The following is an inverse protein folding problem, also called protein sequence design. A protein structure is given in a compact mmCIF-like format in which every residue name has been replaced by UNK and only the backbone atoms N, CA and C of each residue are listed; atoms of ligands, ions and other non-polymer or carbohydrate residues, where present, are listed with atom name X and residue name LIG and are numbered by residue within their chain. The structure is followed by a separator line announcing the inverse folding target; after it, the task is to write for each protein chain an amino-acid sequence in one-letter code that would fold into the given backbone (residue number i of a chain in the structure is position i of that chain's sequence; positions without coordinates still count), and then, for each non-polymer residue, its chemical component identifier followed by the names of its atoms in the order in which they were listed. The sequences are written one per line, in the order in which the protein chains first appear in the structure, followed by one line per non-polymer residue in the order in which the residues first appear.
data_IF_396296036616
#
_entry.id   IF_396296036616
#
_cell.length_a   1.000
_cell.length_b   1.000
_cell.length_c   1.000
_cell.angle_alpha   90.00
_cell.angle_beta   90.00
_cell.angle_gamma   90.00
#
_symmetry.space_group_name_H-M   'P 1'
#
loop_
_entity.id
_entity.type
_entity.pdbx_description
1 polymer ?
#
# COMPACT_ATOMS: atom_id res chain seq x y z
N UNK A 1 3.01 -7.44 -1.44
CA UNK A 1 3.34 -6.32 -0.15
C UNK A 1 2.47 -6.87 1.49
N UNK A 2 1.32 -6.63 1.30
CA UNK A 2 0.35 -6.65 1.87
C UNK A 2 0.87 -8.06 2.75
N UNK A 3 0.61 -9.10 2.65
CA UNK A 3 1.11 -10.42 3.48
C UNK A 3 2.46 -10.44 3.68
N UNK A 4 3.56 -10.17 2.95
CA UNK A 4 4.70 -9.61 3.05
C UNK A 4 5.17 -8.99 4.46
N UNK A 5 4.17 -7.69 4.62
CA UNK A 5 4.36 -6.57 5.63
C UNK A 5 3.72 -7.14 6.86
N UNK A 6 2.76 -7.90 6.66
CA UNK A 6 2.17 -9.01 7.86
C UNK A 6 3.17 -9.70 7.85
N UNK A 7 3.22 -10.73 7.74
CA UNK A 7 4.46 -11.59 8.25
C UNK A 7 5.70 -11.17 8.43
N UNK A 8 5.96 -9.71 8.44
CA UNK A 8 7.29 -9.29 8.81
C UNK A 8 6.18 -9.08 10.69
N UNK A 9 5.18 -7.92 10.51
CA UNK A 9 4.47 -7.67 12.01
C UNK A 9 4.27 -8.73 13.01
N UNK A 10 4.15 -9.92 12.47
CA UNK A 10 3.74 -11.26 13.09
C UNK A 10 5.05 -11.42 14.28
N UNK A 11 5.89 -11.18 14.33
CA UNK A 11 6.90 -10.80 14.89
C UNK A 11 7.54 -9.42 16.47
N UNK A 12 5.99 -8.70 15.88
CA UNK A 12 5.99 -7.57 16.10
C UNK A 12 4.51 -7.44 17.45
N UNK A 13 4.86 -7.10 18.55
CA UNK A 13 3.50 -6.97 19.49
C UNK A 13 2.51 -5.81 19.30
N UNK A 14 2.38 -5.14 17.88
CA UNK A 14 1.54 -4.36 17.13
C UNK A 14 0.72 -3.81 18.43
N UNK A 15 -0.02 -4.44 19.12
CA UNK A 15 -1.05 -3.93 19.90
C UNK A 15 -0.50 -3.10 20.93
N UNK A 16 0.33 -3.36 21.20
CA UNK A 16 1.29 -3.04 22.50
C UNK A 16 2.18 -1.68 22.45
N UNK A 17 2.19 -1.71 20.83
CA UNK A 17 3.12 -0.18 20.16
C UNK A 17 1.94 1.11 20.68
N UNK A 18 0.95 0.66 20.21
CA UNK A 18 -0.77 1.64 20.81
C UNK A 18 -0.77 2.51 19.43
N UNK A 19 -2.12 2.16 18.66
CA UNK A 19 -2.60 2.87 17.96
C UNK A 19 -1.90 4.92 17.30
N UNK A 20 -1.28 4.72 16.60
CA UNK A 20 -0.83 6.09 15.75
C UNK A 20 0.07 6.75 16.84
N UNK A 21 0.44 5.39 18.25
CA UNK A 21 2.05 5.96 18.54
C UNK A 21 3.43 6.36 17.54
N UNK A 22 4.16 7.12 18.27
CA UNK A 22 5.37 6.92 17.47
C UNK A 22 6.19 5.81 16.96
N UNK A 23 5.89 4.87 17.98
CA UNK A 23 6.03 3.65 17.74
C UNK A 23 5.45 2.95 17.11
N UNK A 24 4.29 2.63 16.76
CA UNK A 24 3.85 2.33 15.91
C UNK A 24 3.99 2.90 14.13
N UNK A 25 4.08 3.91 14.07
CA UNK A 25 4.23 4.78 12.59
C UNK A 25 5.21 4.84 12.67
N UNK A 26 6.51 4.62 13.29
CA UNK A 26 7.97 4.48 12.67
C UNK A 26 7.93 2.66 12.32
N UNK A 27 7.70 1.33 13.17
CA UNK A 27 7.46 0.15 12.97
C UNK A 27 7.03 0.08 11.51
N UNK A 28 5.13 0.36 11.33
CA UNK A 28 4.90 0.01 10.17
C UNK A 28 5.42 0.96 9.24
N UNK A 29 5.82 2.09 9.25
CA UNK A 29 6.92 2.46 8.22
C UNK A 29 7.95 1.90 7.24
N UNK A 30 8.61 1.43 8.52
CA UNK A 30 10.18 1.10 7.97
C UNK A 30 9.91 -0.75 7.28
N UNK A 31 8.58 -1.43 8.31
CA UNK A 31 8.22 -2.62 7.36
C UNK A 31 7.26 -2.44 5.86
N UNK A 32 7.20 -1.40 6.15
CA UNK A 32 6.63 -0.78 4.21
C UNK A 32 7.97 -0.27 3.28
N UNK A 33 8.94 0.02 3.78
CA UNK A 33 9.86 0.41 3.04
C UNK A 33 10.56 -0.86 2.63
N UNK A 34 10.71 -1.62 3.69
CA UNK A 34 11.36 -2.99 3.51
C UNK A 34 10.67 -3.86 2.36
N UNK A 35 9.42 -3.83 2.52
CA UNK A 35 8.19 -4.60 1.48
C UNK A 35 8.26 -3.58 0.34
N UNK A 36 8.34 -2.58 0.44
CA UNK A 36 9.01 -1.33 -0.94
C UNK A 36 10.14 -2.37 -1.46
N UNK A 37 11.23 -2.02 -0.85
CA UNK A 37 12.90 -2.64 -1.69
C UNK A 37 12.78 -3.72 -2.04
N UNK A 38 11.99 -4.83 -1.58
CA UNK A 38 11.79 -5.90 -2.32
C UNK A 38 10.51 -6.25 -3.75
N UNK A 39 9.93 -5.30 -3.53
CA UNK A 39 8.23 -4.71 -4.88
C UNK A 39 9.48 -4.30 -5.84
N UNK A 40 10.21 -3.54 -5.72
CA UNK A 40 11.10 -2.50 -6.67
C UNK A 40 12.19 -3.45 -7.62
N UNK A 41 12.43 -4.61 -6.81
CA UNK A 41 13.68 -5.77 -7.18
C UNK A 41 12.60 -6.96 -7.84
N UNK A 42 11.92 -7.36 -7.51
CA UNK A 42 11.32 -8.56 -8.11
C UNK A 42 9.84 -8.60 -8.24
N UNK A 43 8.95 -7.18 -8.42
CA UNK A 43 7.92 -7.43 -8.98
C UNK A 43 7.57 -7.38 -10.41
N UNK A 44 6.90 -7.96 -11.06
CA UNK A 44 6.72 -8.05 -12.51
C UNK A 44 5.87 -9.12 -13.36
N UNK A 45 5.83 -9.32 -14.33
CA UNK A 45 4.73 -9.97 -14.77
C UNK A 45 5.53 -11.81 -14.45
N UNK A 46 4.53 -12.76 -13.98
CA UNK A 46 4.99 -13.75 -13.84
C UNK A 46 5.61 -14.51 -15.12
N UNK A 47 4.80 -14.54 -15.87
CA UNK A 47 5.44 -14.82 -17.57
C UNK A 47 6.14 -14.61 -17.75
N UNK A 48 7.04 -13.69 -17.53
CA UNK A 48 8.22 -12.71 -18.39
C UNK A 48 9.34 -12.93 -16.83
N UNK A 49 9.16 -12.95 -16.01
CA UNK A 49 10.08 -12.53 -14.55
C UNK A 49 9.82 -13.62 -13.65
N UNK A 50 11.07 -14.30 -13.03
CA UNK A 50 11.15 -15.70 -12.00
C UNK A 50 11.03 -14.36 -10.84
N UNK A 51 9.69 -14.51 -10.30
CA UNK A 51 8.88 -13.93 -9.23
C UNK A 51 8.76 -14.78 -8.07
N UNK A 52 9.82 -14.25 -7.02
CA UNK A 52 10.22 -15.61 -6.09
C UNK A 52 9.03 -14.71 -4.54
N UNK A 53 7.46 -15.56 -5.31
CA UNK A 53 6.60 -15.30 -4.29
C UNK A 53 6.74 -16.27 -3.20
N UNK A 54 6.90 -18.07 -3.37
CA UNK A 54 7.30 -18.41 -1.83
C UNK A 54 7.91 -18.21 -1.01
N UNK A 55 9.69 -17.79 -1.26
CA UNK A 55 10.86 -17.17 -0.60
C UNK A 55 10.17 -15.37 -0.54
N UNK A 56 9.26 -14.93 -1.14
CA UNK A 56 9.33 -13.60 0.23
C UNK A 56 8.00 -13.36 0.84
N UNK A 57 7.04 -14.65 0.81
CA UNK A 57 6.15 -14.37 1.65
C UNK A 57 6.29 -15.85 3.11
N UNK A 58 7.19 -16.67 2.64
CA UNK A 58 8.13 -16.90 4.01
C UNK A 58 8.40 -16.56 5.04
N UNK A 59 8.02 -17.50 6.46
CA UNK A 59 8.22 -16.60 7.78
C UNK A 59 9.67 -16.69 7.84
N UNK A 60 10.42 -17.48 7.59
CA UNK A 60 11.89 -17.24 8.07
C UNK A 60 12.31 -16.04 7.09
N UNK A 61 12.11 -15.44 5.86
CA UNK A 61 12.48 -14.77 5.26
C UNK A 61 11.83 -13.24 6.46
N UNK A 62 10.45 -13.06 6.71
CA UNK A 62 10.37 -12.49 7.14
C UNK A 62 10.69 -11.57 8.52
N UNK A 63 10.93 -13.15 9.18
CA UNK A 63 11.95 -12.94 10.30
C UNK A 63 12.98 -12.35 10.66
N UNK A 64 13.89 -12.38 9.33
CA UNK A 64 14.89 -11.84 8.92
C UNK A 64 14.96 -10.76 8.72
N UNK A 65 14.17 -9.88 8.04
CA UNK A 65 13.52 -8.71 7.28
C UNK A 65 13.61 -7.76 8.71
N UNK A 66 12.10 -8.34 9.33
CA UNK A 66 12.00 -7.22 10.45
C UNK A 66 13.23 -7.22 11.34
N UNK A 67 14.24 -7.80 11.36
CA UNK A 67 15.64 -7.11 12.34
C UNK A 67 16.39 -6.14 12.09
N UNK A 68 16.09 -5.57 10.51
CA UNK A 68 16.74 -4.56 10.09
C UNK A 68 15.46 -3.08 10.09
N UNK A 69 14.58 -3.41 11.23
CA UNK A 69 13.84 -2.32 11.71
C UNK A 69 14.49 -1.87 12.71
N UNK A 70 14.94 -0.57 12.71
CA UNK A 70 16.46 0.02 13.57
C UNK A 70 15.46 0.66 14.70
N UNK A 71 16.25 1.07 15.67
CA UNK A 71 15.73 2.48 16.36
C UNK A 71 15.63 3.80 15.36
N UNK A 72 15.85 3.80 14.51
CA UNK A 72 16.30 5.01 14.09
C UNK A 72 15.88 4.94 12.33
N UNK A 73 14.95 5.78 12.14
CA UNK A 73 14.39 5.86 10.69
C UNK A 73 15.34 6.06 9.47
N UNK A 74 15.13 4.31 8.61
CA UNK A 74 16.46 4.11 7.14
C UNK A 74 16.10 5.49 6.42
N UNK A 75 17.01 6.32 5.93
CA UNK A 75 17.25 7.72 5.24
C UNK A 75 16.13 8.04 4.09
N UNK A 76 16.30 6.64 3.70
CA UNK A 76 15.61 6.05 2.11
C UNK A 76 15.19 4.33 1.78
N UNK A 77 15.16 4.13 0.88
CA UNK A 77 14.62 2.68 0.55
C UNK A 77 16.14 2.19 0.59
N UNK A 78 15.41 0.94 2.25
CA UNK A 78 16.83 -0.18 2.33
C UNK A 78 16.66 -1.01 1.13
N UNK A 79 17.94 -1.75 1.11
CA UNK A 79 18.60 -2.73 0.16
C UNK A 79 17.07 -3.49 0.27
N UNK A 80 17.36 -3.92 -0.94
CA UNK A 80 16.33 -5.48 -1.15
C UNK A 80 16.93 -6.71 -0.38
N UNK A 81 15.77 -7.45 -0.29
CA UNK A 81 16.67 -8.71 0.82
C UNK A 81 16.84 -9.84 -0.45
N UNK A 82 17.53 -10.59 -0.09
CA UNK A 82 17.46 -12.42 -0.59
C UNK A 82 16.83 -13.31 -0.44
N UNK A 83 15.30 -13.27 -0.88
CA UNK A 83 14.42 -14.66 -0.58
C UNK A 83 15.27 -15.81 -0.52
N UNK A 84 15.77 -15.96 -1.16
CA UNK A 84 16.68 -17.51 -1.63
C UNK A 84 17.72 -18.01 -0.42
N UNK A 85 18.06 -16.71 0.10
CA UNK A 85 18.94 -16.62 1.45
C UNK A 85 18.51 -15.95 2.36
N UNK A 86 17.73 -16.08 3.11
CA UNK A 86 17.03 -15.17 3.96
C UNK A 86 18.33 -14.26 5.05
N UNK A 87 17.73 -12.94 5.46
CA UNK A 87 19.07 -12.59 6.05
C UNK A 87 20.37 -11.71 5.02
N UNK A 88 20.11 -11.96 4.04
CA UNK A 88 21.18 -11.49 2.95
C UNK A 88 20.94 -10.34 2.55
N UNK A 89 20.97 -9.11 1.84
CA UNK A 89 20.41 -8.33 0.60
C UNK A 89 21.01 -8.78 -0.49
N UNK A 90 20.48 -8.11 -1.69
CA UNK A 90 20.92 -8.00 -3.08
C UNK A 90 20.86 -6.52 -3.12
N UNK A 91 22.19 -6.03 -4.66
CA UNK A 91 21.88 -5.03 -5.35
C UNK A 91 20.56 -4.34 -5.29
N UNK A 92 20.04 -3.16 -5.28
CA UNK A 92 18.95 -2.53 -5.54
C UNK A 92 18.87 -2.32 -7.20
N UNK A 93 17.54 -2.64 -7.60
CA UNK A 93 17.29 -2.46 -9.08
C UNK A 93 17.77 -1.25 -9.12
N UNK A 94 18.17 -0.77 -10.15
CA UNK A 94 19.07 0.52 -10.33
C UNK A 94 17.82 1.78 -10.52
N UNK A 95 17.67 2.46 -9.13
CA UNK A 95 17.06 3.46 -9.48
C UNK A 95 16.96 4.13 -10.29
N UNK A 96 16.30 4.11 -11.69
CA UNK A 96 16.85 4.91 -12.93
C UNK A 96 17.12 6.76 -12.36
N UNK A 97 16.09 6.76 -11.50
CA UNK A 97 15.28 8.16 -11.54
C UNK A 97 15.22 8.91 -10.41
N UNK A 98 16.41 9.33 -9.94
CA UNK A 98 15.90 10.39 -8.69
C UNK A 98 16.93 10.72 -8.33
N UNK A 99 17.35 12.00 -8.77
CA UNK A 99 17.84 13.09 -7.69
C UNK A 99 16.05 13.08 -7.32
N UNK A 100 16.32 13.13 -5.51
CA UNK A 100 15.11 13.78 -4.51
C UNK A 100 14.44 15.04 -5.57
N UNK A 101 13.11 14.98 -5.58
CA UNK A 101 12.69 15.72 -6.49
C UNK A 101 12.17 16.96 -5.20
N UNK A 102 12.67 17.97 -5.16
CA UNK A 102 12.45 18.88 -4.22
C UNK A 102 10.85 19.55 -4.28
N UNK A 103 10.10 19.43 -5.19
CA UNK A 103 9.22 19.98 -5.48
C UNK A 103 7.98 18.99 -4.82
N UNK A 104 6.98 19.34 -4.27
CA UNK A 104 5.66 18.36 -4.31
C UNK A 104 5.27 18.64 -5.18
N UNK A 105 4.90 17.80 -5.93
CA UNK A 105 3.63 17.47 -6.97
C UNK A 105 3.01 16.87 -6.09
N UNK A 106 2.39 18.14 -5.97
CA UNK A 106 0.68 18.31 -5.29
C UNK A 106 0.24 16.37 -5.12
N UNK A 107 -0.08 15.92 -4.03
CA UNK A 107 -0.80 14.86 -3.63
C UNK A 107 -1.73 15.15 -4.84
N UNK A 108 -1.34 14.94 -5.83
CA UNK A 108 -2.77 15.12 -7.09
C UNK A 108 -3.32 13.63 -7.05
N UNK A 109 -4.20 14.23 -6.11
CA UNK A 109 -5.60 12.94 -6.48
C UNK A 109 -5.21 12.43 -7.94
N UNK A 110 -4.96 11.07 -7.87
CA UNK A 110 -4.48 9.81 -9.13
C UNK A 110 -5.90 10.19 -9.39
N UNK A 111 -6.46 10.90 -10.57
CA UNK A 111 -7.85 10.91 -10.62
C UNK A 111 -8.03 9.37 -11.66
N UNK A 112 -8.85 8.56 -11.47
CA UNK A 112 -9.03 8.07 -12.14
C UNK A 112 -9.30 6.28 -11.76
N UNK A 113 -9.16 6.18 -10.41
CA UNK A 113 -9.15 4.78 -9.49
C UNK A 113 -10.32 5.07 -8.29
N UNK A 114 -11.39 4.28 -8.58
CA UNK A 114 -12.52 3.77 -7.34
C UNK A 114 -12.18 2.74 -7.08
N UNK A 115 -13.03 2.54 -5.94
CA UNK A 115 -13.06 1.32 -5.14
C UNK A 115 -14.61 0.85 -4.70
N UNK A 116 -15.17 -0.11 -5.34
CA UNK A 116 -16.18 -0.67 -4.48
C UNK A 116 -16.44 -1.84 -4.13
N UNK A 117 -17.26 -2.33 -2.97
CA UNK A 117 -17.36 -3.22 -2.55
C UNK A 117 -19.04 -3.26 -1.92
N UNK A 118 -18.97 -4.83 -2.40
CA UNK A 118 -20.34 -5.25 -1.55
C UNK A 118 -20.48 -6.74 -0.61
N UNK A 119 -21.73 -6.50 -0.32
CA UNK A 119 -22.11 -7.88 0.44
C UNK A 119 -23.54 -7.99 0.33
N UNK A 120 -23.83 -9.48 -0.15
CA UNK A 120 -25.25 -9.90 -0.37
C UNK A 120 -25.65 -10.27 1.12
N UNK A 121 -27.03 -10.63 0.50
CA UNK A 121 -27.84 -11.48 1.84
C UNK A 121 -27.43 -12.95 2.30
N UNK A 122 -26.68 -13.69 1.09
CA UNK A 122 -26.39 -15.05 1.01
C UNK A 122 -24.84 -14.56 1.76
N UNK A 123 -24.35 -13.67 1.73
CA UNK A 123 -23.27 -13.32 2.40
C UNK A 123 -22.00 -13.71 1.59
N UNK A 124 -22.48 -13.74 0.18
CA UNK A 124 -21.39 -13.51 -0.76
C UNK A 124 -20.85 -12.12 -0.72
N UNK A 125 -19.52 -11.99 -1.30
CA UNK A 125 -18.55 -10.86 -1.18
C UNK A 125 -18.05 -10.60 -2.17
N UNK A 126 -17.65 -9.02 -2.73
CA UNK A 126 -17.10 -9.23 -3.98
C UNK A 126 -16.55 -7.49 -3.58
N UNK A 127 -15.26 -7.28 -4.05
CA UNK A 127 -14.44 -5.91 -4.38
C UNK A 127 -13.65 -5.78 -5.42
N UNK A 128 -14.23 -4.25 -5.81
CA UNK A 128 -13.12 -4.15 -7.31
C UNK A 128 -12.56 -2.66 -7.13
N UNK A 129 -11.62 -2.52 -8.04
CA UNK A 129 -11.09 -1.33 -8.15
C UNK A 129 -10.48 -0.99 -9.49
N UNK A 130 -11.48 -0.96 -9.93
CA UNK A 130 -11.14 0.08 -11.39
C UNK A 130 -10.26 0.99 -11.55
N UNK A 131 -9.30 1.35 -12.09
CA UNK A 131 -8.49 2.61 -12.70
C UNK A 131 -7.81 2.22 -14.69
N UNK A 132 -7.83 3.35 -14.47
CA UNK A 132 -7.72 3.61 -16.70
C UNK A 132 -7.05 4.75 -16.41
N UNK A 133 -6.83 5.79 -15.92
CA UNK A 133 -6.26 6.98 -15.91
C UNK A 133 -7.39 7.80 -17.22
N UNK A 134 -8.84 7.76 -17.35
CA UNK A 134 -9.77 8.37 -17.62
C UNK A 134 -9.37 9.01 -18.78
N UNK A 135 -10.39 9.89 -19.79
CA UNK A 135 -10.08 10.41 -20.58
C UNK A 135 -9.06 11.86 -20.53
N UNK A 136 -8.24 11.75 -19.37
CA UNK A 136 -7.61 13.15 -19.18
C UNK A 136 -5.95 12.80 -19.45
N UNK A 137 -5.63 11.10 -19.62
CA UNK A 137 -4.48 10.25 -19.49
C UNK A 137 -4.15 9.47 -20.60
N UNK A 138 -5.31 9.26 -20.98
CA UNK A 138 -5.29 7.70 -21.78
C UNK A 138 -6.37 8.31 -23.29
N UNK A 139 -6.05 8.04 -24.33
CA UNK A 139 -6.82 8.16 -25.40
C UNK A 139 -7.81 7.05 -25.83
N UNK A 140 -8.99 7.55 -26.51
CA UNK A 140 -9.93 6.69 -26.43
C UNK A 140 -9.80 6.01 -27.82
N UNK A 141 -10.03 4.82 -27.88
CA UNK A 141 -10.52 4.43 -29.32
C UNK A 141 -11.13 3.77 -29.60
N UNK A 142 -12.03 4.70 -30.38
CA UNK A 142 -13.53 4.48 -30.75
C UNK A 142 -14.42 2.73 -31.35
N UNK A 143 -13.30 2.03 -32.03
CA UNK A 143 -13.67 0.83 -31.77
C UNK A 143 -13.74 -0.11 -30.76
N UNK A 144 -12.77 0.07 -29.66
CA UNK A 144 -13.15 -0.51 -28.53
C UNK A 144 -14.26 -0.33 -27.28
N UNK A 145 -14.79 1.57 -27.59
CA UNK A 145 -15.14 2.02 -26.54
C UNK A 145 -14.92 1.92 -25.59
N UNK A 146 -13.63 2.44 -25.02
CA UNK A 146 -13.33 2.59 -23.90
C UNK A 146 -11.70 2.82 -24.24
N UNK A 147 -11.15 3.71 -23.20
CA UNK A 147 -9.84 4.84 -23.26
C UNK A 147 -9.07 3.25 -22.78
N UNK A 148 -7.73 3.41 -22.85
CA UNK A 148 -6.83 2.47 -23.05
C UNK A 148 -6.15 2.59 -21.75
N UNK A 149 -5.70 1.33 -21.04
CA UNK A 149 -4.75 1.95 -19.80
C UNK A 149 -3.67 2.31 -19.66
N UNK A 150 -3.72 3.46 -18.53
CA UNK A 150 -2.34 4.31 -18.40
C UNK A 150 -1.02 3.68 -17.85
N UNK A 151 -1.47 1.75 -17.49
CA UNK A 151 -0.66 1.11 -16.46
C UNK A 151 0.64 0.97 -17.50
N UNK A 152 0.74 1.36 -18.98
CA UNK A 152 2.46 1.14 -19.56
C UNK A 152 3.23 1.92 -18.79
N UNK A 153 3.00 3.33 -18.30
CA UNK A 153 3.65 3.81 -17.24
C UNK A 153 4.68 3.61 -16.46
N UNK A 154 4.10 2.54 -15.67
CA UNK A 154 4.73 1.48 -14.56
C UNK A 154 5.96 0.81 -15.15
N UNK A 155 5.96 0.94 -16.47
CA UNK A 155 7.05 -0.49 -16.96
C UNK A 155 8.42 0.60 -16.78
N UNK A 156 9.33 -0.16 -16.78
CA UNK A 156 11.24 0.50 -16.90
C UNK A 156 11.42 0.50 -18.03
N UNK A 157 12.41 1.43 -18.44
CA UNK A 157 13.06 1.14 -19.68
C UNK A 157 14.36 0.47 -19.87
N UNK A 158 14.52 -0.52 -18.68
CA UNK A 158 15.42 -1.26 -18.35
C UNK A 158 15.05 -2.97 -18.73
N UNK A 159 15.94 -3.50 -19.68
CA UNK A 159 15.51 -4.68 -20.24
C UNK A 159 15.67 -5.64 -18.87
N UNK A 160 16.72 -5.62 -18.26
CA UNK A 160 16.78 -6.69 -16.93
C UNK A 160 15.90 -6.21 -15.77
N UNK A 161 14.87 -5.17 -15.97
CA UNK A 161 14.27 -5.34 -14.33
C UNK A 161 13.21 -6.03 -14.45
N UNK A 162 12.96 -6.96 -13.61
CA UNK A 162 11.59 -7.30 -13.36
C UNK A 162 10.24 -7.06 -14.05
N UNK A 163 10.42 -5.73 -13.83
CA UNK A 163 9.15 -4.81 -14.69
C UNK A 163 9.76 -4.61 -15.95
N UNK A 164 10.40 -4.73 -16.44
CA UNK A 164 10.92 -4.18 -17.92
C UNK A 164 9.95 -3.96 -19.13
N UNK A 165 10.19 -3.36 -20.15
CA UNK A 165 9.07 -3.21 -20.99
C UNK A 165 9.64 -4.51 -22.13
N UNK A 166 8.58 -5.41 -22.40
CA UNK A 166 7.95 -6.15 -23.25
C UNK A 166 7.30 -6.63 -24.18
N UNK A 167 7.50 -6.74 -25.38
CA UNK A 167 5.82 -7.20 -26.08
C UNK A 167 4.79 -7.95 -25.70
N UNK A 168 3.71 -7.99 -25.35
CA UNK A 168 2.86 -9.05 -24.72
C UNK A 168 3.34 -8.97 -23.56
N UNK A 169 4.17 -8.24 -22.43
CA UNK A 169 4.08 -8.39 -20.79
C UNK A 169 3.04 -7.60 -20.45
N UNK A 170 2.73 -7.95 -18.88
CA UNK A 170 1.96 -6.86 -18.05
C UNK A 170 2.36 -5.89 -17.65
N UNK A 171 2.51 -4.80 -17.15
CA UNK A 171 3.30 -4.13 -16.71
C UNK A 171 2.48 -4.64 -15.00
N UNK A 172 3.47 -4.18 -13.92
CA UNK A 172 3.27 -4.53 -12.53
C UNK A 172 1.92 -3.40 -12.48
N UNK A 173 1.12 -3.78 -11.24
CA UNK A 173 0.04 -2.71 -11.17
C UNK A 173 -0.18 -2.17 -9.27
N UNK A 174 -0.43 -1.20 -9.55
CA UNK A 174 -0.80 -0.71 -7.84
C UNK A 174 -1.89 -1.00 -7.30
N UNK A 175 -3.25 -1.25 -8.48
CA UNK A 175 -4.76 -1.88 -7.96
C UNK A 175 -4.28 -3.44 -7.28
N UNK A 176 -5.13 -2.97 -5.42
CA UNK A 176 -5.27 -4.26 -4.90
C UNK A 176 -6.48 -3.92 -4.52
N UNK A 177 -7.13 -5.31 -4.30
CA UNK A 177 -8.45 -5.80 -3.37
C UNK A 177 -8.14 -6.73 -2.79
N UNK A 178 -8.91 -6.80 -1.17
CA UNK A 178 -8.56 -7.56 -0.45
C UNK A 178 -9.44 -8.62 0.36
N UNK A 179 -9.67 -9.46 0.42
CA UNK A 179 -10.95 -10.07 0.71
C UNK A 179 -10.29 -11.26 2.39
N UNK A 180 -11.59 -11.11 3.29
CA UNK A 180 -10.58 -11.81 4.31
C UNK A 180 -11.47 -12.79 4.93
N UNK A 181 -10.60 -14.10 4.97
CA UNK A 181 -11.44 -15.14 5.62
C UNK A 181 -11.04 -15.52 6.77
N UNK A 182 -12.10 -16.15 7.36
CA UNK A 182 -11.63 -16.76 8.61
C UNK A 182 -12.32 -18.48 8.55
N UNK A 183 -11.76 -19.15 8.63
CA UNK A 183 -12.30 -20.78 8.41
C UNK A 183 -12.67 -20.62 6.85
N UNK A 184 -11.97 -20.54 6.02
CA UNK A 184 -12.69 -20.62 4.67
C UNK A 184 -13.93 -19.41 4.38
N UNK A 185 -14.78 -18.85 5.24
CA UNK A 185 -15.54 -18.04 5.08
C UNK A 185 -15.38 -16.24 4.87
N UNK A 186 -15.67 -15.68 3.89
CA UNK A 186 -15.48 -14.51 3.65
C UNK A 186 -16.05 -13.67 4.95
N UNK A 187 -15.04 -12.63 5.71
CA UNK A 187 -15.88 -12.35 6.39
C UNK A 187 -15.43 -10.28 6.11
N UNK A 188 -14.41 -10.54 6.09
CA UNK A 188 -14.38 -8.98 5.66
C UNK A 188 -13.58 -8.48 3.81
N UNK A 189 -14.10 -7.09 3.58
CA UNK A 189 -13.21 -6.41 2.51
C UNK A 189 -12.58 -5.26 2.40
N UNK A 190 -11.86 -5.37 1.93
CA UNK A 190 -10.71 -3.88 1.61
C UNK A 190 -10.63 -3.13 0.59
N UNK A 191 -10.22 -1.78 0.42
CA UNK A 191 -9.45 -1.44 -0.69
C UNK A 191 -9.51 0.36 -0.70
N UNK A 192 -8.91 0.98 -1.84
CA UNK A 192 -8.86 2.28 -1.71
C UNK A 192 -8.43 2.74 -3.32
N UNK A 193 -8.94 3.82 -3.54
CA UNK A 193 -7.44 4.34 -4.96
C UNK A 193 -6.58 4.83 -4.05
N UNK A 194 -5.75 5.52 -4.68
CA UNK A 194 -3.94 6.30 -4.18
C UNK A 194 -2.58 5.65 -4.66
N UNK A 195 -2.62 4.87 -5.82
CA UNK A 195 -1.34 4.61 -6.39
C UNK A 195 -0.57 3.24 -5.44
N UNK A 196 0.56 4.00 -4.73
CA UNK A 196 1.63 3.38 -4.27
C UNK A 196 0.97 3.71 -2.53
N UNK A 197 -0.01 4.34 -2.31
CA UNK A 197 -0.47 5.02 -0.81
C UNK A 197 -1.80 3.32 -0.49
N UNK A 198 -1.75 3.22 -1.69
CA UNK A 198 -2.73 2.02 -1.68
C UNK A 198 -2.48 0.77 -0.83
N UNK A 199 -1.29 0.31 -1.01
CA UNK A 199 -0.79 -0.59 -0.04
C UNK A 199 -0.57 -0.08 1.22
N UNK A 200 0.14 1.00 1.87
CA UNK A 200 -0.08 1.10 2.90
C UNK A 200 -1.06 1.60 3.70
N UNK A 201 -2.34 2.10 3.55
CA UNK A 201 -3.48 2.52 3.74
C UNK A 201 -4.08 1.65 3.73
N UNK A 202 -4.25 0.29 3.34
CA UNK A 202 -4.69 -0.96 3.04
C UNK A 202 -3.97 -1.54 4.43
N UNK A 203 -3.01 -2.10 4.90
CA UNK A 203 -2.34 -2.01 5.91
C UNK A 203 -2.70 -1.47 7.25
N UNK A 204 -2.79 -0.33 7.18
CA UNK A 204 -3.67 0.26 8.42
C UNK A 204 -4.85 0.17 8.33
N UNK A 205 -5.79 0.01 7.66
CA UNK A 205 -6.91 -0.53 7.62
C UNK A 205 -7.21 -1.39 8.21
N UNK A 206 -6.42 -2.62 7.75
CA UNK A 206 -6.64 -4.46 8.11
C UNK A 206 -6.32 -4.12 9.87
N UNK A 207 -4.97 -3.22 10.48
CA UNK A 207 -4.38 -3.39 11.14
C UNK A 207 -5.12 -2.86 12.29
N UNK A 208 -5.73 -1.28 12.11
CA UNK A 208 -7.02 -1.09 12.73
C UNK A 208 -8.17 -2.20 12.90
N UNK A 209 -8.90 -2.67 12.04
CA UNK A 209 -9.77 -3.83 12.37
C UNK A 209 -9.68 -4.85 13.16
N UNK A 210 -8.45 -5.70 12.99
CA UNK A 210 -8.10 -6.84 13.25
C UNK A 210 -7.09 -6.79 14.26
N UNK A 211 -6.32 -5.93 14.73
CA UNK A 211 -5.39 -5.78 15.46
C UNK A 211 -6.29 -4.75 17.11
N UNK A 212 -6.75 -3.34 16.67
CA UNK A 212 -6.92 -2.48 17.26
C UNK A 212 -9.02 -2.57 17.77
N UNK A 213 -9.46 -3.48 16.75
CA UNK A 213 -10.64 -3.36 17.14
C UNK A 213 -11.88 -2.32 16.90
N UNK A 214 -11.27 -1.74 15.92
CA UNK A 214 -11.97 -0.36 15.18
C UNK A 214 -13.25 -1.30 14.57
N UNK A 215 -14.75 -0.40 14.37
CA UNK A 215 -15.46 -0.60 13.10
C UNK A 215 -15.00 -0.09 12.04
N UNK A 216 -15.51 -1.06 11.20
CA UNK A 216 -15.58 -0.49 9.72
C UNK A 216 -15.07 1.20 9.71
N UNK A 217 -16.05 2.10 10.54
CA UNK A 217 -16.37 3.42 9.76
C UNK A 217 -15.12 3.73 10.60
N UNK A 218 -14.84 3.61 11.92
CA UNK A 218 -14.42 4.02 12.42
C UNK A 218 -12.54 3.70 11.92
N UNK A 219 -12.31 2.80 11.04
CA UNK A 219 -11.10 2.14 10.64
C UNK A 219 -10.62 3.19 9.81
N UNK A 220 -12.08 3.36 8.32
CA UNK A 220 -11.82 4.28 8.00
C UNK A 220 -11.52 5.98 7.90
N UNK A 221 -12.17 6.58 9.18
CA UNK A 221 -11.62 7.97 9.50
C UNK A 221 -10.24 8.04 10.19
N UNK A 222 -9.43 6.67 10.58
CA UNK A 222 -8.52 6.58 11.65
C UNK A 222 -7.49 7.56 10.79
N UNK A 223 -6.79 8.34 11.77
CA UNK A 223 -5.89 9.13 10.72
C UNK A 223 -4.99 8.32 10.33
N UNK A 224 -4.44 8.77 8.93
CA UNK A 224 -3.48 8.20 8.40
C UNK A 224 -2.00 9.03 7.90
N UNK A 225 -0.85 7.83 7.79
CA UNK A 225 0.30 8.14 7.49
C UNK A 225 0.61 7.79 6.07
N UNK A 226 1.62 8.15 5.38
CA UNK A 226 2.18 7.07 3.99
C UNK A 226 3.82 7.37 4.04
N UNK A 227 4.90 6.89 3.77
CA UNK A 227 5.89 7.00 3.82
C UNK A 227 5.97 7.47 2.07
N UNK A 228 6.92 7.93 1.69
CA UNK A 228 7.13 8.56 0.27
C UNK A 228 8.86 8.36 -0.12
N UNK A 229 9.33 7.61 1.10
CA UNK A 229 10.20 7.38 0.92
C UNK A 229 10.65 5.68 -0.13
N UNK A 230 9.56 5.79 -1.20
CA UNK A 230 9.52 4.59 -2.06
C UNK A 230 9.18 5.83 -3.62
N UNK A 231 9.77 5.08 -4.35
CA UNK A 231 9.63 5.24 -5.78
C UNK A 231 8.20 4.86 -6.60
N UNK A 232 7.74 6.51 -6.78
CA UNK A 232 6.67 6.21 -7.22
C UNK A 232 6.20 5.34 -8.73
N UNK A 233 5.51 4.43 -8.55
CA UNK A 233 4.85 3.43 -9.47
C UNK A 233 4.68 4.22 -11.06
N UNK A 234 4.28 5.78 -11.23
CA UNK A 234 4.13 6.56 -12.48
C UNK A 234 5.21 6.78 -12.59
N UNK A 235 5.18 7.45 -14.10
CA UNK A 235 6.10 8.66 -14.56
C UNK A 235 5.81 9.77 -13.90
N UNK A 236 6.45 10.68 -13.76
CA UNK A 236 7.69 10.96 -13.47
C UNK A 236 8.75 9.79 -12.27
N UNK A 237 7.84 9.27 -11.48
CA UNK A 237 8.75 8.32 -10.51
C UNK A 237 9.16 8.96 -9.71
N UNK A 238 8.57 10.36 -8.88
CA UNK A 238 8.89 10.97 -8.13
C UNK A 238 9.55 9.90 -6.68
N UNK A 239 10.31 10.54 -5.91
CA UNK A 239 10.82 9.61 -4.86
C UNK A 239 11.78 10.82 -3.97
N UNK A 240 10.74 10.75 -2.46
CA UNK A 240 11.12 11.57 -1.34
C UNK A 240 11.80 11.14 -0.70
N UNK A 241 12.99 10.83 -0.26
CA UNK A 241 14.06 10.14 0.88
C UNK A 241 13.83 10.77 2.32
N UNK A 242 13.31 9.83 3.13
CA UNK A 242 13.23 10.02 4.35
C UNK A 242 11.49 10.34 4.68
N UNK A 243 10.94 11.34 3.51
CA UNK A 243 10.31 11.73 4.19
C UNK A 243 8.57 10.76 4.54
N UNK A 244 7.92 11.45 5.26
CA UNK A 244 6.77 10.86 6.01
C UNK A 244 5.60 11.74 6.09
N UNK A 245 4.21 11.34 5.30
CA UNK A 245 3.30 12.34 5.52
C UNK A 245 2.90 11.69 6.59
N UNK A 246 2.12 12.53 7.49
CA UNK A 246 1.25 12.55 8.98
C UNK A 246 0.37 13.47 8.24
N UNK A 247 -1.36 13.03 8.47
CA UNK A 247 -2.31 13.91 8.46
C UNK A 247 -1.91 14.86 9.80
N UNK A 248 -2.72 15.82 9.77
CA UNK A 248 -2.76 17.33 10.80
C UNK A 248 -3.58 16.48 12.01
N UNK A 249 -4.41 15.80 11.77
CA UNK A 249 -5.19 14.21 13.15
C UNK A 249 -4.39 13.75 14.49
N UNK A 250 -2.56 13.60 13.55
CA UNK A 250 -1.81 12.82 13.86
C UNK A 250 -1.26 13.88 15.10
N UNK A 251 -1.12 13.79 16.59
CA UNK A 251 -0.84 14.91 17.17
C UNK A 251 0.70 15.46 17.12
N UNK A 252 0.93 16.69 17.31
CA UNK A 252 2.16 17.20 17.32
C UNK A 252 3.41 16.85 17.73
N UNK A 253 3.28 16.36 18.76
CA UNK A 253 3.84 15.32 20.14
C UNK A 253 4.66 14.30 18.86
N UNK A 254 3.60 13.54 18.54
CA UNK A 254 3.81 12.52 17.75
C UNK A 254 4.93 12.86 16.43
N UNK A 255 4.24 14.19 15.97
CA UNK A 255 5.39 14.23 14.64
C UNK A 255 6.87 14.84 15.01
N UNK A 256 6.89 15.44 16.17
CA UNK A 256 8.55 15.63 16.77
C UNK A 256 9.16 14.67 17.27
N UNK A 257 8.38 13.70 17.84
CA UNK A 257 9.13 12.24 18.31
C UNK A 257 9.36 11.44 17.04
N UNK A 258 8.91 11.29 16.06
CA UNK A 258 8.82 11.03 14.72
C UNK A 258 10.20 11.73 14.16
N UNK A 259 10.69 12.90 13.61
CA UNK A 259 11.69 13.70 13.49
C UNK A 259 12.42 13.45 14.28
N UNK A 260 12.39 13.27 15.36
CA UNK A 260 14.10 12.48 15.85
C UNK A 260 14.72 11.15 15.93
N UNK A 261 13.67 10.11 15.77
CA UNK A 261 13.42 8.93 14.82
C UNK A 261 14.20 9.22 13.57
N UNK A 262 14.62 10.61 12.89
CA UNK A 262 15.09 10.78 11.36
C UNK A 262 14.01 10.83 10.34
N UNK A 263 12.85 10.67 10.94
CA UNK A 263 11.49 10.67 9.81
C UNK A 263 11.55 12.51 9.34
N UNK A 264 11.81 12.84 7.61
CA UNK A 264 11.44 13.83 7.26
C UNK A 264 9.81 13.65 6.89
N UNK A 265 9.43 14.80 8.10
CA UNK A 265 7.80 14.95 8.95
C UNK A 265 7.41 16.14 7.70
N UNK A 266 5.83 15.71 7.13
CA UNK A 266 5.73 16.33 6.28
C UNK A 266 4.08 16.24 6.85
N UNK A 267 3.23 17.34 7.34
CA UNK A 267 2.23 17.18 7.28
C UNK A 267 1.14 17.88 6.39
N UNK A 268 0.39 16.95 6.28
CA UNK A 268 -1.16 16.89 5.03
C UNK A 268 -2.39 17.04 5.91
N UNK A 269 -3.05 17.80 5.45
CA UNK A 269 -4.47 17.78 5.84
C UNK A 269 -5.37 16.03 5.83
N UNK A 270 -5.41 15.62 4.39
CA UNK A 270 -5.69 14.65 4.70
C UNK A 270 -5.13 13.38 3.82
N UNK A 271 -4.23 12.56 3.49
CA UNK A 271 -4.14 11.28 2.55
C UNK A 271 -5.55 11.33 1.38
N UNK A 272 -5.33 11.97 0.64
CA UNK A 272 -6.61 11.74 -0.26
C UNK A 272 -7.01 10.57 -0.78
N UNK A 273 -6.85 9.63 -0.24
CA UNK A 273 -7.64 8.11 -0.63
C UNK A 273 -8.91 7.58 -0.17
N UNK A 274 -9.87 7.83 -0.58
CA UNK A 274 -11.12 7.61 0.10
C UNK A 274 -11.06 5.81 -0.40
N UNK A 275 -11.36 5.48 1.06
CA UNK A 275 -11.21 3.65 1.41
C UNK A 275 -12.39 3.20 1.83
N UNK A 276 -12.74 1.91 1.39
CA UNK A 276 -13.80 1.74 2.12
C UNK A 276 -13.55 0.42 2.75
N UNK A 277 -14.71 0.07 3.87
CA UNK A 277 -14.00 -1.47 4.77
C UNK A 277 -15.61 -1.87 4.28
N UNK A 278 -15.54 -2.57 3.97
CA UNK A 278 -16.94 -4.06 4.50
C UNK A 278 -17.07 -5.27 4.99
N UNK A 279 -17.61 -5.60 5.96
CA UNK A 279 -17.74 -6.42 7.11
C UNK A 279 -18.72 -7.27 7.32
N UNK A 280 -18.75 -8.61 7.83
CA UNK A 280 -19.71 -9.12 8.31
C UNK A 280 -19.32 -9.99 9.92
N UNK A 281 -20.38 -9.71 10.59
CA UNK A 281 -19.96 -10.64 12.04
C UNK A 281 -20.23 -12.25 11.87
N UNK A 282 -19.40 -12.70 11.94
CA UNK A 282 -19.58 -14.53 11.69
C UNK A 282 -20.76 -14.75 12.44
N UNK A 283 -20.59 -14.22 14.05
CA UNK A 283 -21.27 -14.47 14.81
C UNK A 283 -23.18 -14.02 15.28
N UNK A 284 -23.39 -13.19 14.57
CA UNK A 284 -24.50 -12.89 14.35
C UNK A 284 -25.28 -12.21 12.71
N UNK A 285 -24.18 -12.59 12.43
CA UNK A 285 -24.80 -12.07 10.76
C UNK A 285 -24.82 -10.75 9.98
N UNK A 286 -24.59 -9.81 11.16
CA UNK A 286 -24.93 -8.41 10.80
C UNK A 286 -23.11 -8.17 9.77
N UNK A 287 -23.98 -7.18 8.73
CA UNK A 287 -23.62 -6.50 7.88
C UNK A 287 -22.88 -4.94 8.15
N UNK A 288 -21.59 -4.27 8.25
CA UNK A 288 -21.27 -3.05 8.16
C UNK A 288 -20.39 -2.79 7.17
N UNK A 289 -20.27 -1.17 6.72
CA UNK A 289 -19.76 -0.95 6.41
C UNK A 289 -19.13 0.43 6.05
N UNK A 290 -18.12 0.82 6.00
CA UNK A 290 -17.19 2.14 6.35
C UNK A 290 -17.08 2.57 5.33
N UNK A 291 -17.43 4.20 5.00
CA UNK A 291 -16.65 5.02 3.53
C UNK A 291 -16.12 6.01 4.32
N UNK A 292 -15.11 6.28 3.37
CA UNK A 292 -14.14 7.27 4.27
C UNK A 292 -14.27 8.42 3.68
N UNK A 293 -14.71 9.68 4.60
CA UNK A 293 -15.26 11.00 4.44
C UNK A 293 -14.12 12.17 3.47
N UNK A 294 -12.84 11.53 3.32
CA UNK A 294 -11.92 12.19 2.53
C UNK A 294 -12.06 12.37 1.25
N UNK A 295 -12.64 11.56 0.56
CA UNK A 295 -13.38 11.57 -0.90
C UNK A 295 -14.96 11.60 -0.78
N UNK A 296 -15.50 12.00 -1.89
CA UNK A 296 -17.22 11.68 -1.93
C UNK A 296 -17.64 10.25 -1.74
N UNK A 297 -17.49 9.33 -1.10
CA UNK A 297 -17.78 8.28 -1.04
C UNK A 297 -18.78 7.64 -0.19
N UNK A 298 -19.99 5.91 0.16
CA UNK A 298 -21.10 6.16 0.58
C UNK A 298 -21.30 4.84 0.77
N UNK A 299 -21.77 4.91 1.56
CA UNK A 299 -22.23 3.05 2.51
C UNK A 299 -23.65 2.93 2.32
N UNK A 300 -24.01 1.97 1.79
CA UNK A 300 -25.77 1.86 1.86
C UNK A 300 -25.79 0.07 2.23
N UNK A 301 -26.81 -0.02 2.98
CA UNK A 301 -27.73 -1.25 3.34
C UNK A 301 -29.17 -1.19 2.99
N UNK A 302 -29.96 -1.99 2.53
CA UNK A 302 -31.02 -2.22 2.66
C UNK A 302 -31.41 -4.06 2.81
#
# INVERSE_FOLDING_TARGET
MLLQSLNMLEHVNVRALGHNSPAYIHTVTEVLKLAFADRERYYGDPNFAAVPIAGLLSKTYAAERVKLVGARACPGLPDPGDPARPGATVAPAVLPWGSPTTEMAGAGAEEGTTHLAAIDRDSNMVCITPSGGVFRKSAFVPGLGCTLSTRSEMFFLDDDHANGLQPGKRPRTTLINYLVCRDGVPVMTFGCPGGDDQAQANLQMMLNVLVFGMDPQQAVEAPRFSTQSVTNSFYPRSYYPGRLHLEERIPEAVAQQLAALGHEIARIGACGIGAIVTQRDPATGVLAAGADPRRPTYAIGW
#
